data_IF_551326954690
#
_entry.id   IF_551326954690
#
_cell.length_a   1.000
_cell.length_b   1.000
_cell.length_c   1.000
_cell.angle_alpha   90.00
_cell.angle_beta   90.00
_cell.angle_gamma   90.00
#
_symmetry.space_group_name_H-M   'P 1'
#
loop_
_entity.id
_entity.type
_entity.pdbx_description
1 polymer ?
#
# COMPACT_ATOMS: atom_id res chain seq x y z
N UNK A 1 -14.29 8.20 -5.86
CA UNK A 1 -13.82 7.22 -6.40
C UNK A 1 -12.27 7.76 -6.09
N UNK A 2 -11.51 6.56 -4.89
CA UNK A 2 -10.33 6.85 -4.79
C UNK A 2 -9.68 5.81 -5.65
N UNK A 3 -8.48 6.61 -6.04
CA UNK A 3 -7.34 5.65 -7.02
C UNK A 3 -6.58 5.15 -6.15
N UNK A 4 -5.97 4.61 -6.01
CA UNK A 4 -4.99 3.70 -4.72
C UNK A 4 -3.60 2.99 -5.80
N UNK A 5 -2.76 4.11 -5.63
CA UNK A 5 -1.39 3.54 -6.13
C UNK A 5 -0.54 2.57 -5.76
N UNK A 6 -0.33 2.04 -5.80
CA UNK A 6 0.61 0.51 -5.01
C UNK A 6 2.20 0.22 -5.41
N UNK A 7 3.01 0.67 -4.01
CA UNK A 7 4.83 0.66 -4.05
C UNK A 7 5.41 -0.06 -3.15
N UNK A 8 5.90 -1.03 -3.67
CA UNK A 8 6.60 -1.77 -2.94
C UNK A 8 7.89 -1.24 -2.09
N UNK A 9 8.40 -0.02 -2.02
CA UNK A 9 8.98 0.96 -1.48
C UNK A 9 8.87 0.97 0.01
N UNK A 10 9.37 0.31 0.71
CA UNK A 10 9.65 -0.05 1.86
C UNK A 10 10.31 1.76 2.74
N UNK A 11 9.45 2.29 3.76
CA UNK A 11 9.86 3.39 4.75
C UNK A 11 9.57 4.33 3.96
N UNK A 12 8.66 4.65 2.58
CA UNK A 12 8.57 5.44 2.11
C UNK A 12 6.93 6.49 2.56
N UNK A 13 6.41 5.94 3.37
CA UNK A 13 5.42 6.28 4.43
C UNK A 13 5.87 6.13 5.98
N UNK A 14 6.11 7.57 6.24
CA UNK A 14 5.82 7.98 7.59
C UNK A 14 4.69 7.77 8.61
N UNK A 15 4.49 8.90 9.29
CA UNK A 15 3.30 8.97 9.78
C UNK A 15 2.04 9.17 9.09
N UNK A 16 1.07 8.52 9.72
CA UNK A 16 -0.21 8.64 9.37
C UNK A 16 -1.11 9.26 10.31
N UNK A 17 -1.61 10.18 10.05
CA UNK A 17 -3.03 10.78 11.01
C UNK A 17 -4.40 10.77 9.92
N UNK A 18 -5.52 10.95 10.77
CA UNK A 18 -6.95 11.62 10.37
C UNK A 18 -6.49 13.75 10.75
N UNK A 19 -7.14 13.65 9.34
CA UNK A 19 -6.89 15.33 9.39
C UNK A 19 -8.39 15.97 9.22
N UNK A 20 -9.65 15.14 9.70
CA UNK A 20 -11.15 15.77 10.27
C UNK A 20 -11.48 15.17 8.33
N UNK A 21 -12.70 15.93 8.41
CA UNK A 21 -13.79 15.50 7.27
C UNK A 21 -13.63 16.88 6.36
N UNK A 22 -13.55 16.78 5.18
CA UNK A 22 -13.35 17.77 4.46
C UNK A 22 -15.12 18.15 4.13
N UNK A 23 -15.20 19.62 4.45
CA UNK A 23 -16.60 20.15 3.96
C UNK A 23 -17.36 19.43 5.10
N UNK A 24 -19.23 19.34 4.72
CA UNK A 24 -19.79 18.39 5.13
C UNK A 24 -19.86 16.82 5.20
N UNK A 25 -18.96 16.42 4.18
CA UNK A 25 -18.37 15.14 4.11
C UNK A 25 -18.34 14.39 5.49
N UNK A 26 -18.64 12.89 5.74
CA UNK A 26 -18.89 12.22 6.53
C UNK A 26 -17.68 11.05 6.62
N UNK A 27 -16.82 11.26 5.52
CA UNK A 27 -15.29 10.71 5.02
C UNK A 27 -14.09 11.33 5.78
N UNK A 28 -13.72 11.01 6.66
CA UNK A 28 -12.17 11.29 7.34
C UNK A 28 -11.04 11.50 6.46
N UNK A 29 -10.40 12.16 6.33
CA UNK A 29 -9.09 12.33 5.21
C UNK A 29 -7.78 11.86 6.19
N UNK A 30 -7.23 11.08 5.48
CA UNK A 30 -6.49 10.09 6.05
C UNK A 30 -5.03 10.98 5.38
N UNK A 31 -3.83 11.74 6.28
CA UNK A 31 -3.03 12.19 5.89
C UNK A 31 -2.10 11.27 6.60
N UNK A 32 -0.75 11.13 5.54
CA UNK A 32 0.30 10.34 5.46
C UNK A 32 1.14 11.10 4.47
N UNK A 33 2.84 11.41 5.94
CA UNK A 33 3.74 11.99 5.56
C UNK A 33 4.57 10.95 4.59
N UNK A 34 5.40 11.76 3.13
CA UNK A 34 5.82 10.96 2.38
C UNK A 34 7.44 11.09 2.88
N UNK A 35 8.19 10.14 3.16
CA UNK A 35 9.76 10.22 3.60
C UNK A 35 10.58 10.29 2.21
N UNK A 36 10.98 11.28 1.96
CA UNK A 36 11.82 11.57 0.94
C UNK A 36 13.33 11.23 0.88
N UNK A 37 13.17 9.93 1.43
CA UNK A 37 14.73 9.40 1.21
C UNK A 37 15.02 8.92 0.24
N UNK A 38 16.17 9.71 -0.38
CA UNK A 38 17.23 9.29 -1.52
C UNK A 38 18.90 8.83 -1.01
N UNK A 39 18.27 7.57 -1.12
CA UNK A 39 19.06 6.90 -0.81
C UNK A 39 19.07 5.70 -2.20
N UNK A 40 19.24 6.15 -3.52
CA UNK A 40 19.43 4.80 -4.17
C UNK A 40 20.38 3.89 -3.91
N UNK A 41 19.71 2.81 -3.04
CA UNK A 41 20.13 1.32 -2.29
C UNK A 41 19.52 0.58 -4.05
N UNK A 42 21.00 0.06 -4.73
CA UNK A 42 20.76 -1.02 -5.57
C UNK A 42 20.33 -2.45 -5.29
N UNK A 43 19.61 -2.15 -4.06
CA UNK A 43 18.41 -3.18 -3.96
C UNK A 43 17.56 -3.84 -5.42
N UNK A 44 18.35 -5.39 -6.01
CA UNK A 44 17.03 -5.14 -6.96
C UNK A 44 15.91 -5.03 -6.48
N UNK A 45 15.56 -4.06 -6.72
CA UNK A 45 13.98 -3.16 -7.05
C UNK A 45 13.24 -3.85 -7.89
N UNK A 46 12.70 -5.33 -7.25
CA UNK A 46 11.76 -6.25 -7.91
C UNK A 46 10.08 -4.90 -8.30
N UNK A 47 10.20 -4.75 -9.30
CA UNK A 47 8.92 -4.08 -9.47
C UNK A 47 7.56 -4.84 -9.77
N UNK A 48 6.35 -4.06 -8.77
CA UNK A 48 5.14 -4.39 -9.66
C UNK A 48 4.82 -5.16 -10.53
N UNK A 49 4.23 -5.56 -11.56
CA UNK A 49 3.91 -5.71 -13.08
C UNK A 49 2.14 -5.52 -12.78
N UNK A 50 1.65 -4.21 -12.53
CA UNK A 50 0.80 -4.02 -12.52
C UNK A 50 -0.21 -4.66 -13.54
N UNK A 51 0.23 -4.51 -14.92
CA UNK A 51 -0.39 -5.23 -15.94
C UNK A 51 -1.08 -6.48 -15.86
N UNK A 52 -0.48 -7.26 -14.75
CA UNK A 52 -0.82 -8.55 -14.76
C UNK A 52 -1.32 -9.24 -13.30
N UNK A 53 -1.21 -8.16 -12.97
CA UNK A 53 -1.94 -8.02 -11.31
C UNK A 53 -3.81 -8.77 -11.60
N UNK A 54 -3.64 -9.51 -10.96
CA UNK A 54 -5.38 -10.35 -10.47
C UNK A 54 -6.07 -9.54 -9.72
N UNK A 55 -6.81 -8.13 -10.12
CA UNK A 55 -7.34 -6.88 -8.89
C UNK A 55 -8.93 -7.60 -8.22
N UNK A 56 -9.42 -9.12 -9.21
CA UNK A 56 -10.43 -9.57 -8.68
C UNK A 56 -9.83 -10.30 -7.32
N UNK A 57 -8.92 -10.98 -7.60
CA UNK A 57 -8.41 -12.16 -6.03
C UNK A 57 -7.73 -10.96 -4.78
N UNK A 58 -7.02 -9.86 -5.68
CA UNK A 58 -6.49 -8.70 -4.87
C UNK A 58 -7.97 -8.04 -4.12
N UNK A 59 -9.01 -7.49 -4.13
CA UNK A 59 -10.29 -7.08 -3.91
C UNK A 59 -11.00 -8.52 -2.94
N UNK A 60 -10.96 -9.62 -3.44
CA UNK A 60 -11.65 -10.63 -2.69
C UNK A 60 -10.84 -10.75 -1.26
N UNK A 61 -9.48 -10.61 -1.57
CA UNK A 61 -8.76 -11.15 -0.27
C UNK A 61 -8.88 -10.19 0.96
N UNK A 62 -8.68 -8.83 0.31
CA UNK A 62 -8.77 -7.85 1.26
C UNK A 62 -10.52 -7.92 1.86
N UNK A 63 -10.99 -7.91 0.84
CA UNK A 63 -13.26 -7.92 1.01
C UNK A 63 -12.76 -8.80 2.01
N UNK A 64 -12.26 -10.04 2.30
CA UNK A 64 -12.53 -10.95 3.76
C UNK A 64 -12.60 -10.41 4.56
N UNK A 65 -12.04 -9.57 4.78
CA UNK A 65 -11.46 -8.83 6.15
C UNK A 65 -12.45 -8.07 6.86
N UNK A 66 -12.82 -8.74 8.24
CA UNK A 66 -13.79 -8.14 9.21
C UNK A 66 -13.01 -6.72 9.75
N UNK A 67 -12.98 -5.28 8.55
CA UNK A 67 -12.19 -4.19 8.63
C UNK A 67 -13.06 -3.58 10.23
N UNK A 68 -14.00 -3.59 10.04
CA UNK A 68 -14.51 -3.45 11.19
C UNK A 68 -14.01 -3.46 12.54
N UNK A 69 -13.77 -4.54 13.19
CA UNK A 69 -13.09 -5.60 14.03
C UNK A 69 -11.86 -5.23 14.23
N UNK A 70 -10.72 -5.33 13.27
CA UNK A 70 -9.63 -5.28 12.58
C UNK A 70 -9.54 -3.94 13.16
N UNK A 71 -10.27 -2.98 12.74
CA UNK A 71 -9.80 -1.23 13.24
C UNK A 71 -10.47 -1.16 14.25
N UNK A 72 -11.54 -1.51 15.38
CA UNK A 72 -12.48 -0.97 16.33
C UNK A 72 -11.38 -0.33 17.48
N UNK A 73 -11.56 0.92 17.82
CA UNK A 73 -10.43 1.26 18.71
C UNK A 73 -9.22 1.98 18.80
N UNK A 74 -9.28 1.42 17.37
CA UNK A 74 -7.35 1.61 17.01
C UNK A 74 -7.32 3.13 16.29
N UNK A 75 -5.92 3.88 16.78
CA UNK A 75 -5.65 4.70 16.29
C UNK A 75 -5.20 4.78 14.75
N UNK A 76 -5.35 6.00 13.90
CA UNK A 76 -4.70 6.19 12.38
C UNK A 76 -3.81 5.00 11.88
N UNK A 77 -2.47 5.55 13.42
CA UNK A 77 -1.00 4.44 12.98
C UNK A 77 -1.33 3.10 13.32
N UNK A 78 -1.84 2.37 14.24
CA UNK A 78 -2.19 1.40 14.55
C UNK A 78 -3.12 0.71 13.62
N UNK A 79 -4.22 1.58 12.69
CA UNK A 79 -5.03 0.98 11.87
C UNK A 79 -4.55 0.72 10.58
N UNK A 80 -2.93 1.52 10.18
CA UNK A 80 -2.60 1.56 9.07
C UNK A 80 -1.16 0.28 9.11
N UNK A 81 -0.89 0.41 10.41
CA UNK A 81 -0.17 -1.24 10.52
C UNK A 81 -1.14 -2.62 10.27
N UNK A 82 -2.28 -2.79 11.00
CA UNK A 82 -3.50 -3.72 10.51
C UNK A 82 -3.32 -3.54 9.00
N UNK A 83 -3.70 -2.61 8.63
CA UNK A 83 -4.08 -2.64 6.67
C UNK A 83 -2.73 -2.96 6.12
N UNK A 84 -1.32 -2.33 6.36
CA UNK A 84 -0.54 -3.56 5.75
C UNK A 84 -0.08 -4.84 5.92
N UNK A 85 -0.74 -5.10 7.02
CA UNK A 85 -0.41 -6.32 7.33
C UNK A 85 -0.77 -7.37 6.33
N UNK A 86 -2.04 -7.15 5.86
CA UNK A 86 -3.52 -7.78 5.09
C UNK A 86 -3.11 -7.47 3.61
N UNK A 87 -2.70 -6.40 3.84
CA UNK A 87 -1.98 -5.53 1.64
C UNK A 87 -0.90 -6.21 1.43
N UNK A 88 -0.32 -6.41 2.28
CA UNK A 88 1.23 -6.95 1.34
C UNK A 88 0.77 -8.45 1.27
N UNK A 89 0.64 -9.59 2.20
CA UNK A 89 0.70 -10.91 1.65
C UNK A 89 -0.95 -10.98 0.61
N UNK A 90 -1.81 -9.79 0.05
CA UNK A 90 -2.82 -9.85 -0.44
C UNK A 90 -1.94 -9.34 -1.88
N UNK A 91 -0.99 -8.72 -1.88
CA UNK A 91 -0.12 -8.10 -3.49
C UNK A 91 0.85 -8.79 -3.42
N UNK A 92 1.44 -9.64 -2.90
CA UNK A 92 2.50 -10.66 -2.95
C UNK A 92 1.74 -12.09 -3.97
N UNK A 93 0.55 -12.26 -3.06
CA UNK A 93 0.10 -13.34 -3.70
C UNK A 93 -0.77 -12.97 -5.32
N UNK A 94 -0.98 -11.80 -5.56
CA UNK A 94 -1.75 -11.02 -6.45
C UNK A 94 -1.21 -10.66 -7.73
N UNK A 95 -0.04 -9.86 -7.23
CA UNK A 95 0.44 -9.17 -8.08
C UNK A 95 2.09 -9.51 -8.30
N UNK A 96 2.31 -10.16 -9.89
CA UNK A 96 3.53 -10.52 -10.09
C UNK A 96 4.68 -9.93 -9.67
N UNK A 97 5.85 -10.25 -9.32
CA UNK A 97 7.22 -9.18 -9.36
C UNK A 97 8.15 -9.16 -10.96
N UNK A 98 8.19 -8.12 -11.67
CA UNK A 98 9.03 -8.22 -12.51
C UNK A 98 10.30 -7.73 -11.93
N UNK A 99 11.66 -8.73 -12.23
CA UNK A 99 12.98 -8.65 -12.44
C UNK A 99 13.31 -7.30 -13.58
N UNK A 100 14.21 -6.04 -13.08
CA UNK A 100 14.96 -5.35 -14.00
C UNK A 100 16.27 -6.62 -14.73
N UNK A 101 16.12 -7.08 -15.96
CA UNK A 101 16.88 -7.67 -16.67
C UNK A 101 17.67 -6.79 -16.96
N UNK A 102 19.02 -6.77 -16.36
CA UNK A 102 19.94 -6.13 -16.77
C UNK A 102 20.23 -6.45 -17.87
N UNK A 103 20.25 -4.80 -19.02
CA UNK A 103 20.38 -5.28 -20.45
C UNK A 103 21.73 -4.90 -20.52
N UNK A 104 22.81 -6.16 -20.63
CA UNK A 104 23.77 -6.43 -21.72
C UNK A 104 23.63 -5.37 -22.72
N UNK A 105 24.14 -4.35 -23.08
CA UNK A 105 24.83 -3.61 -24.07
C UNK A 105 25.94 -4.19 -24.49
N UNK A 106 25.93 -5.42 -25.65
CA UNK A 106 27.32 -5.81 -26.25
C UNK A 106 27.59 -4.06 -27.09
#
# INVERSE_FOLDING_TARGET
MLELVLTNKEGLVGNVNLKGSLGCSDHEMVEFKILRAARRVDSKLTTLDLRRADFGLFRDLLGRVPWYKALEGRGAQDSWLVFKDHLIPAQERCIPTKRKSGGLHG
#
